data_IF_487964065373
#
_entry.id   IF_487964065373
#
_cell.length_a   1.000
_cell.length_b   1.000
_cell.length_c   1.000
_cell.angle_alpha   90.00
_cell.angle_beta   90.00
_cell.angle_gamma   90.00
#
_symmetry.space_group_name_H-M   'P 1'
#
loop_
_entity.id
_entity.type
_entity.pdbx_description
1 polymer ?
#
# COMPACT_ATOMS: atom_id res chain seq x y z
N UNK A 1 28.04 -16.58 16.23
CA UNK A 1 29.08 -15.20 15.67
C UNK A 1 27.83 -14.58 14.52
N UNK A 2 26.14 -13.63 14.89
CA UNK A 2 25.49 -13.24 14.02
C UNK A 2 26.58 -11.90 13.10
N UNK A 3 26.38 -12.06 12.02
CA UNK A 3 27.39 -11.08 10.89
C UNK A 3 25.61 -9.97 10.92
N UNK A 4 26.77 -9.10 10.72
CA UNK A 4 25.60 -7.70 10.04
C UNK A 4 25.78 -7.52 8.91
N UNK A 5 24.44 -8.39 8.16
CA UNK A 5 24.64 -7.91 6.71
C UNK A 5 24.41 -6.78 6.21
N UNK A 6 24.32 -5.85 6.78
CA UNK A 6 24.58 -4.71 6.22
C UNK A 6 25.55 -4.01 6.34
N UNK A 7 26.47 -4.40 7.18
CA UNK A 7 28.29 -4.04 7.45
C UNK A 7 28.84 -5.10 6.10
N UNK A 8 28.46 -6.04 6.49
CA UNK A 8 29.20 -7.34 5.48
C UNK A 8 28.96 -6.42 4.07
N UNK A 9 28.02 -5.99 3.50
CA UNK A 9 27.12 -5.58 2.02
C UNK A 9 28.22 -4.14 1.68
N UNK A 10 28.57 -3.27 2.83
CA UNK A 10 28.92 -2.18 2.91
C UNK A 10 27.78 -1.29 2.71
N UNK A 11 26.49 -1.68 3.19
CA UNK A 11 25.48 -0.51 2.73
C UNK A 11 25.22 -0.27 4.32
N UNK A 12 25.76 0.04 5.79
CA UNK A 12 25.22 0.79 6.50
C UNK A 12 25.10 2.07 6.88
N UNK A 13 25.63 2.44 6.25
CA UNK A 13 26.06 4.43 6.00
C UNK A 13 24.90 4.52 4.42
N UNK A 14 24.15 3.78 4.15
CA UNK A 14 23.67 3.94 2.83
C UNK A 14 22.10 5.10 3.85
N UNK A 15 21.64 5.98 3.10
CA UNK A 15 20.42 6.82 3.10
C UNK A 15 19.41 6.31 2.32
N UNK A 16 18.41 5.82 2.60
CA UNK A 16 17.42 5.47 1.23
C UNK A 16 16.64 6.99 0.88
N UNK A 17 16.80 8.07 -0.40
CA UNK A 17 15.99 8.69 -0.36
C UNK A 17 14.17 8.87 -0.76
N UNK A 18 13.27 8.40 0.22
CA UNK A 18 11.95 8.35 -0.03
C UNK A 18 11.28 9.53 -0.63
N UNK A 19 11.91 10.08 -0.64
CA UNK A 19 11.03 11.71 -1.15
C UNK A 19 10.43 11.32 -2.89
N UNK A 20 10.58 10.73 -3.07
CA UNK A 20 9.82 9.94 -4.28
C UNK A 20 8.61 9.29 -4.25
N UNK A 21 8.02 8.72 -2.92
CA UNK A 21 7.19 8.60 -2.33
C UNK A 21 6.37 9.46 -1.19
N UNK A 22 6.63 10.23 -0.58
CA UNK A 22 6.27 11.66 0.23
C UNK A 22 7.61 12.10 0.59
N UNK A 23 7.46 13.33 0.70
CA UNK A 23 8.24 14.94 0.55
C UNK A 23 8.82 15.03 1.74
N UNK A 24 8.12 14.14 2.86
CA UNK A 24 8.32 14.40 4.45
C UNK A 24 7.64 13.42 5.04
N UNK A 25 7.41 13.25 6.72
CA UNK A 25 6.67 12.16 7.42
C UNK A 25 5.30 13.07 7.54
N UNK A 26 5.88 14.64 7.95
CA UNK A 26 4.33 15.18 7.80
C UNK A 26 3.83 15.84 6.61
N UNK A 27 4.05 14.74 5.28
CA UNK A 27 3.21 15.35 3.98
C UNK A 27 1.92 14.88 4.61
N UNK A 28 0.92 16.03 4.15
CA UNK A 28 -0.60 15.71 3.97
C UNK A 28 -1.28 14.87 3.54
N UNK A 29 -0.41 14.30 2.01
CA UNK A 29 -1.01 13.54 1.65
C UNK A 29 -0.87 11.77 2.19
N UNK A 30 0.04 11.23 3.24
CA UNK A 30 0.11 10.30 3.75
C UNK A 30 -1.30 10.35 4.44
N UNK A 31 -1.91 11.29 5.06
CA UNK A 31 -3.29 11.22 5.73
C UNK A 31 -3.96 11.12 4.89
N UNK A 32 -4.21 11.75 3.93
CA UNK A 32 -4.95 11.50 2.69
C UNK A 32 -5.27 10.18 2.08
N UNK A 33 -4.07 9.65 2.11
CA UNK A 33 -3.91 8.32 1.49
C UNK A 33 -4.61 7.08 2.48
N UNK A 34 -3.84 7.13 3.55
CA UNK A 34 -4.89 6.53 4.53
C UNK A 34 -6.11 6.53 4.28
N UNK A 35 -6.64 7.60 4.53
CA UNK A 35 -8.18 8.22 4.72
C UNK A 35 -8.73 6.88 3.44
N UNK A 36 -8.12 7.56 2.37
CA UNK A 36 -8.57 6.64 1.24
C UNK A 36 -8.59 5.36 1.04
N UNK A 37 -7.60 4.88 1.60
CA UNK A 37 -7.33 3.22 1.81
C UNK A 37 -8.18 2.99 2.73
N UNK A 38 -9.18 3.35 3.78
CA UNK A 38 -9.94 3.02 4.73
C UNK A 38 -11.28 3.15 4.14
N UNK A 39 -11.31 4.36 3.59
CA UNK A 39 -12.56 4.07 2.85
C UNK A 39 -13.22 3.38 1.56
N UNK A 40 -12.09 3.10 0.53
CA UNK A 40 -11.94 1.97 0.11
C UNK A 40 -12.13 0.46 0.58
N UNK A 41 -11.66 0.39 1.78
CA UNK A 41 -11.77 -1.12 2.51
C UNK A 41 -13.26 -1.16 3.06
N UNK A 42 -13.62 -0.06 3.59
CA UNK A 42 -15.24 -0.26 3.60
C UNK A 42 -16.05 -0.27 2.57
N UNK A 43 -15.86 0.21 1.56
CA UNK A 43 -16.51 0.13 0.19
C UNK A 43 -16.81 -1.32 -0.27
N UNK A 44 -15.58 -1.89 -0.52
CA UNK A 44 -15.16 -3.00 -0.45
C UNK A 44 -15.83 -4.04 0.18
N UNK A 45 -15.73 -4.19 1.44
CA UNK A 45 -16.64 -4.91 2.07
C UNK A 45 -18.10 -4.94 2.26
N UNK A 46 -18.64 -3.83 1.97
CA UNK A 46 -20.15 -3.36 2.11
C UNK A 46 -20.58 -4.21 0.56
N UNK A 47 -19.92 -3.95 -0.38
CA UNK A 47 -20.09 -4.46 -2.01
C UNK A 47 -19.52 -5.54 -2.22
N UNK A 48 -18.82 -6.50 -1.76
CA UNK A 48 -18.58 -7.62 -1.78
C UNK A 48 -17.91 -8.68 -1.39
N UNK A 49 -17.94 -8.63 -0.05
CA UNK A 49 -18.04 -9.26 0.86
C UNK A 49 -18.98 -10.65 1.24
N UNK A 50 -18.61 -11.28 1.23
CA UNK A 50 -19.28 -12.99 0.87
C UNK A 50 -20.14 -12.95 -0.28
N UNK A 51 -19.84 -12.22 -0.68
CA UNK A 51 -20.86 -12.27 -2.68
C UNK A 51 -20.15 -12.59 -3.39
N UNK A 52 -18.45 -12.61 -3.71
CA UNK A 52 -17.80 -12.81 -4.62
C UNK A 52 -18.17 -13.56 -5.82
N UNK A 53 -18.80 -15.31 -4.93
CA UNK A 53 -19.61 -16.35 -6.17
C UNK A 53 -20.15 -15.97 -6.84
N UNK A 54 -21.13 -14.81 -6.64
CA UNK A 54 -22.12 -13.81 -7.49
C UNK A 54 -21.64 -13.14 -8.60
N UNK A 55 -20.38 -12.67 -8.85
CA UNK A 55 -20.14 -11.54 -9.66
C UNK A 55 -20.19 -12.47 -10.32
N UNK A 56 -20.77 -11.69 -12.10
CA UNK A 56 -19.97 -12.09 -13.19
C UNK A 56 -18.58 -11.26 -13.54
N UNK A 57 -18.21 -11.46 -14.87
CA UNK A 57 -16.88 -11.22 -15.17
C UNK A 57 -16.78 -9.84 -15.07
N UNK A 58 -17.52 -8.78 -15.72
CA UNK A 58 -17.46 -7.17 -15.22
C UNK A 58 -17.35 -7.24 -13.64
N UNK A 59 -18.89 -7.88 -13.15
CA UNK A 59 -17.98 -7.61 -11.36
C UNK A 59 -17.14 -7.71 -10.92
N UNK A 60 -16.15 -8.93 -11.28
CA UNK A 60 -15.19 -9.67 -10.53
C UNK A 60 -13.80 -8.40 -11.53
N UNK A 61 -13.58 -8.08 -12.70
CA UNK A 61 -13.25 -7.48 -13.02
C UNK A 61 -12.98 -5.86 -12.23
N UNK A 62 -13.72 -5.09 -11.95
CA UNK A 62 -14.16 -3.72 -11.35
C UNK A 62 -13.64 -4.53 -9.80
N UNK A 63 -13.87 -5.44 -9.35
CA UNK A 63 -13.17 -5.57 -7.78
C UNK A 63 -11.90 -5.60 -7.65
N UNK A 64 -11.37 -6.51 -8.49
CA UNK A 64 -9.88 -6.62 -8.60
C UNK A 64 -9.11 -4.95 -9.08
N UNK A 65 -9.25 -4.18 -10.11
CA UNK A 65 -9.25 -3.23 -10.30
C UNK A 65 -9.02 -2.30 -8.79
N UNK A 66 -10.49 -2.24 -7.82
CA UNK A 66 -10.36 -1.65 -7.20
C UNK A 66 -9.89 -2.15 -6.02
N UNK A 67 -9.28 -3.48 -5.64
CA UNK A 67 -8.11 -4.08 -5.11
C UNK A 67 -6.61 -3.91 -5.46
N UNK A 68 -6.35 -3.15 -6.58
CA UNK A 68 -5.21 -3.14 -6.62
C UNK A 68 -4.89 -1.60 -6.89
N UNK A 69 -5.53 -0.61 -6.99
CA UNK A 69 -5.53 0.28 -6.35
C UNK A 69 -5.15 1.12 -5.07
N UNK A 70 -5.90 0.16 -4.29
CA UNK A 70 -5.82 -0.06 -2.74
C UNK A 70 -4.81 -0.40 -2.76
N UNK A 71 -4.02 -1.63 -3.17
CA UNK A 71 -2.85 -2.13 -2.57
C UNK A 71 -1.72 -1.52 -2.88
N UNK A 72 -1.48 -0.89 -4.53
CA UNK A 72 -0.87 -0.05 -4.99
C UNK A 72 -0.51 1.12 -3.63
N UNK A 73 -1.16 1.81 -3.22
CA UNK A 73 -1.69 2.90 -1.96
C UNK A 73 -1.02 2.48 -0.84
N UNK A 74 -1.49 1.11 -0.60
CA UNK A 74 -0.74 0.71 0.81
C UNK A 74 0.56 0.34 1.08
N UNK A 75 0.78 -0.28 -0.34
CA UNK A 75 2.61 -0.50 -0.67
C UNK A 75 3.61 1.31 -0.79
N UNK A 76 2.96 2.32 -1.46
CA UNK A 76 3.78 2.98 -1.01
C UNK A 76 3.78 4.10 0.34
N UNK A 77 2.31 3.39 1.21
CA UNK A 77 2.87 3.78 2.76
C UNK A 77 3.59 2.84 3.68
N UNK A 78 3.35 1.46 3.20
CA UNK A 78 4.55 0.84 4.11
C UNK A 78 5.84 0.95 3.32
N UNK A 79 5.91 1.50 2.08
CA UNK A 79 7.34 1.46 1.78
C UNK A 79 8.55 2.22 2.46
N UNK A 80 7.52 3.43 3.07
CA UNK A 80 7.79 5.10 3.69
C UNK A 80 7.92 4.92 5.19
N UNK A 81 6.88 3.89 5.74
CA UNK A 81 7.37 3.67 7.35
C UNK A 81 8.13 2.97 7.86
#
# INVERSE_FOLDING_TARGET
MTTDTTAQLGTAEILWDLRALYPSADAPEIGRDLDRCHATAVELAAGFAGRVAELDAAGLHSLVGDLEEADCLLARLEAFA
#
